data_IF_187687942832
#
_entry.id   IF_187687942832
#
_cell.length_a   1.000
_cell.length_b   1.000
_cell.length_c   1.000
_cell.angle_alpha   90.00
_cell.angle_beta   90.00
_cell.angle_gamma   90.00
#
_symmetry.space_group_name_H-M   'P 1'
#
loop_
_entity.id
_entity.type
_entity.pdbx_description
1 polymer ?
#
# COMPACT_ATOMS: atom_id res chain seq x y z
N UNK A 1 -1.25 -25.24 -0.80
CA UNK A 1 -0.46 -24.81 0.55
C UNK A 1 0.00 -25.28 1.25
N UNK A 2 1.99 -25.32 1.43
CA UNK A 2 2.06 -26.17 2.43
C UNK A 2 2.09 -26.02 3.63
N UNK A 3 2.00 -26.65 5.02
CA UNK A 3 2.70 -26.32 6.08
C UNK A 3 3.74 -26.41 6.38
N UNK A 4 4.22 -25.35 7.31
CA UNK A 4 5.60 -25.29 8.02
C UNK A 4 5.23 -25.65 9.16
N UNK A 5 6.17 -26.39 9.63
CA UNK A 5 6.33 -26.81 11.17
C UNK A 5 7.71 -26.38 11.53
N UNK A 6 7.36 -25.28 12.63
CA UNK A 6 9.07 -25.16 13.09
C UNK A 6 8.90 -25.04 14.54
N UNK A 7 9.93 -25.41 15.15
CA UNK A 7 10.56 -25.25 16.57
C UNK A 7 11.25 -23.97 16.65
N UNK A 8 10.54 -23.57 17.54
CA UNK A 8 11.01 -21.90 18.26
C UNK A 8 10.93 -22.40 20.07
N UNK A 9 12.02 -21.65 20.57
CA UNK A 9 12.61 -21.27 21.61
C UNK A 9 11.45 -21.00 22.64
N UNK A 10 10.99 -21.28 23.89
CA UNK A 10 9.74 -21.25 24.38
C UNK A 10 9.66 -19.49 24.57
N UNK A 11 10.84 -18.86 24.88
CA UNK A 11 11.03 -17.77 25.26
C UNK A 11 10.25 -16.58 23.83
N UNK A 12 10.54 -17.39 22.59
CA UNK A 12 9.96 -16.18 21.14
C UNK A 12 8.33 -16.84 21.54
N UNK A 13 8.39 -18.07 21.72
CA UNK A 13 6.31 -18.17 21.38
C UNK A 13 6.09 -17.40 22.67
N UNK A 14 6.32 -17.41 23.87
CA UNK A 14 5.70 -16.42 24.93
C UNK A 14 5.54 -15.25 24.23
N UNK A 15 6.76 -14.46 23.57
CA UNK A 15 6.26 -12.58 22.80
C UNK A 15 5.61 -12.82 21.85
N UNK A 16 5.84 -13.89 21.35
CA UNK A 16 4.43 -14.03 20.06
C UNK A 16 2.91 -14.39 20.55
N UNK A 17 2.98 -14.76 21.73
CA UNK A 17 1.53 -15.14 22.21
C UNK A 17 1.17 -13.72 22.96
N UNK A 18 2.04 -12.93 23.44
CA UNK A 18 1.77 -11.51 24.12
C UNK A 18 1.62 -10.43 22.69
N UNK A 19 2.27 -10.40 22.14
CA UNK A 19 2.04 -9.74 20.81
C UNK A 19 0.61 -10.20 19.66
N UNK A 20 0.26 -11.20 19.82
CA UNK A 20 -1.08 -11.68 19.60
C UNK A 20 -2.53 -11.64 20.28
N UNK A 21 -2.14 -11.20 21.29
CA UNK A 21 -3.28 -10.73 22.48
C UNK A 21 -3.25 -8.89 22.05
N UNK A 22 -2.21 -8.82 22.27
CA UNK A 22 -2.58 -7.17 21.92
C UNK A 22 -2.93 -6.48 20.65
N UNK A 23 -2.54 -6.82 19.37
CA UNK A 23 -2.88 -6.84 18.42
C UNK A 23 -4.26 -7.12 17.61
N UNK A 24 -4.78 -8.21 18.36
CA UNK A 24 -5.92 -9.03 18.59
C UNK A 24 -6.12 -9.56 16.75
N UNK A 25 -4.88 -10.20 17.03
CA UNK A 25 -4.15 -11.21 15.82
C UNK A 25 -4.13 -12.79 16.17
N UNK A 26 -4.43 -13.86 15.46
CA UNK A 26 -3.99 -15.10 15.35
C UNK A 26 -2.44 -14.97 15.62
N UNK A 27 -1.83 -15.96 16.58
CA UNK A 27 -0.45 -16.13 15.98
C UNK A 27 0.18 -16.67 14.63
N UNK A 28 -0.08 -17.20 13.91
CA UNK A 28 -0.36 -17.70 12.20
C UNK A 28 0.05 -16.18 11.84
N UNK A 29 -1.15 -15.19 11.89
CA UNK A 29 -1.03 -14.07 11.22
C UNK A 29 0.24 -13.57 11.15
N UNK A 30 0.32 -13.35 12.94
CA UNK A 30 1.71 -12.40 13.33
C UNK A 30 3.13 -13.21 12.42
N UNK A 31 3.33 -14.33 12.63
CA UNK A 31 4.21 -15.15 12.23
C UNK A 31 4.22 -14.61 10.63
N UNK A 32 3.53 -15.32 9.98
CA UNK A 32 3.21 -14.72 8.18
C UNK A 32 3.59 -13.39 7.75
N UNK A 33 2.93 -11.94 8.91
CA UNK A 33 3.28 -10.83 8.55
C UNK A 33 4.83 -10.65 8.90
N UNK A 34 5.57 -11.17 9.93
CA UNK A 34 7.13 -11.03 10.32
C UNK A 34 7.91 -11.36 8.86
N UNK A 35 7.47 -12.87 8.66
CA UNK A 35 7.96 -12.91 7.40
C UNK A 35 7.87 -12.67 6.19
N UNK A 36 6.55 -12.04 6.21
CA UNK A 36 6.64 -11.02 4.87
C UNK A 36 7.40 -10.07 4.90
N UNK A 37 7.20 -9.40 6.23
CA UNK A 37 7.79 -7.92 6.54
C UNK A 37 9.75 -8.36 6.28
N UNK A 38 10.21 -9.39 6.24
CA UNK A 38 11.18 -9.73 6.65
C UNK A 38 12.04 -9.72 4.83
N UNK A 39 11.54 -11.13 3.78
CA UNK A 39 11.18 -11.31 2.71
C UNK A 39 11.23 -9.72 1.96
N UNK A 40 10.07 -9.14 2.24
CA UNK A 40 9.87 -7.71 1.36
C UNK A 40 11.18 -6.75 1.50
N UNK A 41 12.00 -7.44 2.60
CA UNK A 41 13.47 -6.29 3.18
C UNK A 41 12.40 -5.41 4.13
N UNK A 42 13.04 -5.32 4.78
CA UNK A 42 12.98 -4.16 6.25
C UNK A 42 13.45 -3.22 4.79
N UNK A 43 12.28 -1.95 4.89
CA UNK A 43 12.91 -0.59 4.51
C UNK A 43 13.71 -0.23 5.31
N UNK A 44 14.68 -0.37 5.33
CA UNK A 44 15.76 0.04 6.19
C UNK A 44 16.32 1.59 5.63
N UNK A 45 15.72 2.20 4.79
CA UNK A 45 15.08 3.29 3.45
C UNK A 45 13.58 2.91 3.45
N UNK A 46 12.91 3.68 4.87
CA UNK A 46 11.77 4.27 5.00
C UNK A 46 12.85 5.27 4.52
N UNK A 47 13.41 6.27 3.39
CA UNK A 47 13.33 7.08 2.39
C UNK A 47 11.87 7.91 3.22
N UNK A 48 12.18 8.67 4.30
CA UNK A 48 11.93 9.95 4.29
C UNK A 48 11.26 10.40 2.80
N UNK A 49 9.90 9.96 2.79
CA UNK A 49 8.85 10.50 1.52
C UNK A 49 9.81 12.21 1.71
N UNK A 50 10.74 13.13 0.99
CA UNK A 50 10.68 14.00 0.67
C UNK A 50 9.94 14.14 -0.45
N UNK A 51 8.95 14.74 -0.83
CA UNK A 51 8.33 14.66 -1.92
C UNK A 51 9.39 15.30 -3.33
N UNK A 52 9.96 13.98 -3.64
CA UNK A 52 10.97 13.55 -4.96
C UNK A 52 9.58 13.53 -5.80
N UNK A 53 8.98 14.61 -6.46
CA UNK A 53 7.61 15.11 -7.65
C UNK A 53 7.75 14.21 -8.59
N UNK A 54 8.37 12.88 -8.38
CA UNK A 54 8.23 11.97 -9.40
C UNK A 54 7.48 11.11 -8.74
N UNK A 55 6.47 10.86 -7.76
CA UNK A 55 5.08 10.33 -8.38
C UNK A 55 4.00 11.55 -8.31
N UNK A 56 3.84 12.07 -9.36
CA UNK A 56 3.18 13.50 -10.24
C UNK A 56 2.41 13.73 -9.04
N UNK A 57 2.33 14.57 -8.23
CA UNK A 57 1.48 15.47 -7.85
C UNK A 57 0.89 16.38 -8.71
N UNK A 58 -0.28 16.10 -9.25
CA UNK A 58 -0.71 16.97 -10.47
C UNK A 58 -1.23 18.40 -9.51
N UNK A 59 -0.67 19.67 -9.48
CA UNK A 59 -0.94 20.72 -8.92
C UNK A 59 -1.47 21.46 -10.29
N UNK A 60 -2.93 21.06 -10.32
CA UNK A 60 -3.77 21.95 -11.52
C UNK A 60 -4.33 23.11 -10.37
N UNK A 61 -4.48 25.01 -10.92
CA UNK A 61 -4.68 25.63 -10.74
C UNK A 61 -6.37 25.83 -11.60
N UNK A 62 -6.70 24.49 -12.21
CA UNK A 62 -7.89 25.19 -13.09
C UNK A 62 -9.28 24.21 -12.00
N UNK A 63 -10.21 25.01 -11.81
CA UNK A 63 -11.44 24.07 -11.60
C UNK A 63 -11.66 22.78 -11.76
N UNK A 64 -12.40 21.67 -11.54
CA UNK A 64 -12.93 20.57 -11.93
C UNK A 64 -13.51 20.51 -13.34
N UNK A 65 -14.77 21.88 -13.36
CA UNK A 65 -15.35 22.17 -14.83
C UNK A 65 -14.71 22.73 -15.25
N UNK A 66 -13.44 23.10 -15.58
CA UNK A 66 -12.75 23.68 -16.66
C UNK A 66 -11.81 22.69 -16.97
N UNK A 67 -11.31 21.72 -16.28
CA UNK A 67 -10.60 20.80 -16.85
C UNK A 67 -11.40 19.77 -17.50
N UNK A 68 -12.90 19.40 -17.26
CA UNK A 68 -13.81 18.33 -18.00
C UNK A 68 -14.11 19.15 -19.27
N UNK A 69 -14.29 20.10 -19.46
CA UNK A 69 -14.42 22.06 -20.60
C UNK A 69 -13.41 21.21 -21.51
N UNK A 70 -12.21 21.52 -21.20
CA UNK A 70 -11.06 21.76 -21.99
C UNK A 70 -10.52 20.02 -22.38
N UNK A 71 -10.80 19.20 -21.65
CA UNK A 71 -11.17 17.36 -22.01
C UNK A 71 -12.33 17.48 -23.04
N UNK A 72 -13.26 18.09 -23.14
CA UNK A 72 -14.43 17.78 -23.92
C UNK A 72 -14.33 18.67 -25.42
N UNK A 73 -13.60 19.58 -25.08
CA UNK A 73 -13.32 20.62 -26.72
C UNK A 73 -12.58 20.08 -26.79
N UNK A 74 -11.06 18.98 -26.62
CA UNK A 74 -10.41 18.68 -27.38
C UNK A 74 -10.50 16.41 -27.96
N UNK A 75 -11.53 16.18 -27.23
CA UNK A 75 -11.61 15.26 -28.05
C UNK A 75 -12.79 15.16 -29.02
N UNK A 76 -11.92 15.38 -30.37
CA UNK A 76 -12.80 15.13 -31.53
C UNK A 76 -13.75 13.86 -31.12
N UNK A 77 -14.19 12.99 -30.48
CA UNK A 77 -15.56 12.37 -30.39
C UNK A 77 -16.66 12.65 -29.70
N UNK A 78 -16.80 13.65 -28.79
CA UNK A 78 -17.97 14.18 -28.82
C UNK A 78 -18.49 14.93 -29.44
N UNK A 79 -17.77 15.61 -30.41
CA UNK A 79 -18.68 16.64 -31.45
C UNK A 79 -19.10 15.78 -32.33
N UNK A 80 -19.08 14.48 -32.45
CA UNK A 80 -19.45 13.79 -33.59
C UNK A 80 -21.12 12.57 -33.32
N UNK A 81 -21.47 13.09 -32.59
CA UNK A 81 -22.51 12.73 -31.43
C UNK A 81 -23.96 13.90 -30.79
N UNK A 82 -24.05 14.65 -31.85
CA UNK A 82 -24.70 16.07 -31.48
C UNK A 82 -25.18 16.48 -32.51
N UNK A 83 -26.25 15.05 -33.11
CA UNK A 83 -26.90 16.14 -34.27
C UNK A 83 -28.61 15.22 -34.17
#
# INVERSE_FOLDING_TARGET
>A
MGKLIVELPDEIHAELKKRAAVDRKTQKEIVTNLIRKYLIGTPEHEVSKKKTGLCGMWEDRRSAEEIIRDIKAHRKWFAKHGR
#
